data_IF_880335855267
#
_entry.id   IF_880335855267
#
_cell.length_a   1.000
_cell.length_b   1.000
_cell.length_c   1.000
_cell.angle_alpha   90.00
_cell.angle_beta   90.00
_cell.angle_gamma   90.00
#
_symmetry.space_group_name_H-M   'P 1'
#
loop_
_entity.id
_entity.type
_entity.pdbx_description
1 polymer ?
#
# COMPACT_ATOMS: atom_id res chain seq x y z
N UNK A 1 71.55 7.39 -43.84
CA UNK A 1 70.32 8.37 -44.05
C UNK A 1 69.18 8.40 -44.31
N UNK A 2 68.25 7.21 -44.54
CA UNK A 2 67.28 7.16 -45.04
C UNK A 2 66.20 7.90 -45.18
N UNK A 3 66.41 8.98 -46.87
CA UNK A 3 65.25 9.76 -47.07
C UNK A 3 63.85 9.79 -46.97
N UNK A 4 63.37 10.26 -45.65
CA UNK A 4 61.90 10.00 -45.53
C UNK A 4 61.28 11.06 -45.92
N UNK A 5 61.52 11.72 -46.70
CA UNK A 5 61.04 12.66 -47.66
C UNK A 5 59.38 11.98 -48.51
N UNK A 6 58.11 12.24 -47.97
CA UNK A 6 57.13 12.12 -48.45
C UNK A 6 56.71 11.76 -49.49
N UNK A 7 56.56 10.82 -50.32
CA UNK A 7 56.27 10.56 -51.64
C UNK A 7 54.84 11.09 -52.23
N UNK A 8 55.38 12.60 -52.87
CA UNK A 8 54.30 13.13 -54.04
C UNK A 8 54.21 12.29 -55.10
N UNK A 9 53.13 11.75 -55.24
CA UNK A 9 52.73 11.51 -56.75
C UNK A 9 53.04 12.74 -58.00
N UNK A 10 54.21 12.11 -58.86
CA UNK A 10 54.75 12.93 -59.86
C UNK A 10 53.48 12.97 -61.12
N UNK A 11 53.49 13.90 -61.75
CA UNK A 11 52.97 13.35 -63.06
C UNK A 11 52.52 12.66 -63.86
N UNK A 12 53.77 11.63 -63.85
CA UNK A 12 54.02 10.05 -64.53
C UNK A 12 53.62 8.73 -63.94
N UNK A 13 53.07 9.80 -62.40
CA UNK A 13 52.69 8.72 -61.39
C UNK A 13 51.45 8.60 -61.95
N UNK A 14 50.87 10.14 -61.71
CA UNK A 14 49.35 10.54 -61.55
C UNK A 14 49.02 10.50 -62.89
N UNK A 15 49.31 9.95 -64.46
CA UNK A 15 48.85 9.27 -65.55
C UNK A 15 48.77 8.04 -65.59
N UNK A 16 49.33 7.24 -64.46
CA UNK A 16 48.96 6.31 -64.39
C UNK A 16 47.59 5.81 -63.93
N UNK A 17 47.07 6.66 -63.41
CA UNK A 17 45.80 6.63 -62.32
C UNK A 17 44.69 7.09 -63.34
N UNK A 18 45.16 8.09 -63.57
CA UNK A 18 44.21 9.61 -64.47
C UNK A 18 44.32 9.38 -66.26
N UNK A 19 43.33 9.06 -66.15
CA UNK A 19 43.25 8.66 -68.42
C UNK A 19 43.58 9.82 -68.90
N UNK A 20 42.89 11.67 -68.49
CA UNK A 20 43.29 12.77 -68.97
C UNK A 20 43.63 13.73 -68.28
N UNK A 21 44.34 14.44 -68.98
CA UNK A 21 45.35 15.50 -68.24
C UNK A 21 44.70 16.43 -67.84
N UNK A 22 43.55 17.20 -67.96
CA UNK A 22 42.31 17.91 -67.35
C UNK A 22 42.18 17.45 -66.04
N UNK A 23 42.37 16.08 -65.80
CA UNK A 23 42.29 15.28 -64.19
C UNK A 23 43.37 15.50 -63.51
N UNK A 24 44.84 15.00 -64.39
CA UNK A 24 46.01 15.24 -63.68
C UNK A 24 46.07 16.76 -63.53
N UNK A 25 46.38 17.78 -63.89
CA UNK A 25 46.35 19.34 -63.65
C UNK A 25 45.17 19.66 -62.81
N UNK A 26 43.99 19.54 -62.20
CA UNK A 26 43.01 19.07 -61.22
C UNK A 26 43.68 18.80 -59.94
N UNK A 27 44.27 17.35 -60.35
CA UNK A 27 45.14 16.59 -58.65
C UNK A 27 46.29 17.91 -58.35
N UNK A 28 47.18 17.79 -59.58
CA UNK A 28 48.52 18.99 -59.04
C UNK A 28 47.75 20.27 -58.56
N UNK A 29 46.36 20.91 -59.25
CA UNK A 29 46.12 22.02 -58.64
C UNK A 29 45.34 21.93 -57.21
N UNK A 30 45.03 20.73 -56.82
CA UNK A 30 44.82 20.72 -55.00
C UNK A 30 45.76 21.20 -54.02
N UNK A 31 47.02 20.85 -54.71
CA UNK A 31 47.73 22.06 -53.37
C UNK A 31 48.76 21.21 -52.36
N UNK A 32 47.71 20.36 -52.07
CA UNK A 32 48.01 19.44 -51.03
C UNK A 32 49.05 18.40 -51.06
N UNK A 33 50.15 18.18 -50.18
CA UNK A 33 51.16 17.75 -49.87
C UNK A 33 51.06 16.79 -48.80
N UNK A 34 52.11 15.75 -49.05
CA UNK A 34 51.53 14.59 -47.89
C UNK A 34 51.32 15.31 -45.98
N UNK A 35 52.14 16.00 -45.84
CA UNK A 35 52.22 16.75 -44.59
C UNK A 35 50.93 17.68 -44.80
N UNK A 36 50.49 18.41 -45.24
CA UNK A 36 48.90 19.01 -45.77
C UNK A 36 47.79 17.91 -45.20
N UNK A 37 48.21 16.65 -45.64
CA UNK A 37 47.03 15.84 -45.95
C UNK A 37 47.06 14.82 -44.32
N UNK A 38 48.80 15.06 -43.20
CA UNK A 38 49.09 14.17 -42.30
C UNK A 38 48.13 15.05 -41.43
N UNK A 39 48.38 16.42 -41.29
CA UNK A 39 48.09 17.88 -40.53
C UNK A 39 46.42 17.01 -40.27
N UNK A 40 45.98 17.38 -41.72
CA UNK A 40 44.44 17.44 -41.68
C UNK A 40 43.65 16.32 -40.78
N UNK A 41 44.47 14.73 -41.13
CA UNK A 41 44.23 13.74 -40.72
C UNK A 41 44.22 14.14 -39.17
N UNK A 42 45.22 14.50 -38.83
CA UNK A 42 45.85 14.32 -37.05
C UNK A 42 44.70 15.20 -36.66
N UNK A 43 44.22 16.53 -37.04
CA UNK A 43 43.09 17.42 -36.44
C UNK A 43 41.94 16.23 -36.49
N UNK A 44 41.38 15.52 -37.25
CA UNK A 44 39.88 15.23 -37.47
C UNK A 44 40.29 13.61 -36.44
N UNK A 45 41.32 12.82 -36.31
CA UNK A 45 41.65 12.41 -35.52
C UNK A 45 41.31 12.45 -33.93
N UNK A 46 42.27 13.76 -33.62
CA UNK A 46 42.27 14.23 -32.29
C UNK A 46 40.75 15.20 -32.38
N UNK A 47 39.71 15.55 -33.08
CA UNK A 47 38.48 15.84 -32.70
C UNK A 47 37.98 15.23 -31.46
N UNK A 48 37.09 15.87 -30.76
CA UNK A 48 35.84 15.25 -29.78
C UNK A 48 34.84 14.77 -30.30
N UNK A 49 34.36 13.61 -30.82
CA UNK A 49 33.43 12.75 -31.31
C UNK A 49 32.47 11.89 -29.86
N UNK A 50 31.37 11.92 -30.13
CA UNK A 50 30.55 11.01 -29.39
C UNK A 50 30.02 9.87 -30.29
N UNK A 51 30.32 8.41 -29.52
CA UNK A 51 30.01 7.38 -30.46
C UNK A 51 29.56 6.88 -30.04
N UNK A 52 28.59 5.68 -30.31
CA UNK A 52 27.17 4.28 -29.76
C UNK A 52 28.71 2.85 -29.93
N UNK A 53 30.04 3.29 -30.19
CA UNK A 53 30.69 2.14 -30.16
C UNK A 53 32.22 2.23 -30.42
N UNK A 54 33.43 2.11 -30.23
CA UNK A 54 34.52 2.11 -30.19
C UNK A 54 34.92 2.41 -32.18
N UNK A 55 36.00 3.31 -32.23
CA UNK A 55 36.13 2.71 -33.82
C UNK A 55 37.59 3.16 -34.07
N UNK A 56 38.45 2.70 -34.80
CA UNK A 56 39.62 2.99 -34.81
C UNK A 56 40.51 4.12 -34.93
N UNK A 57 39.31 5.16 -35.36
CA UNK A 57 39.85 6.08 -36.39
C UNK A 57 39.40 7.73 -35.92
N UNK A 58 39.15 7.55 -35.07
CA UNK A 58 39.17 8.86 -33.63
C UNK A 58 39.97 8.32 -32.37
N UNK A 59 41.34 9.14 -32.28
CA UNK A 59 41.80 9.28 -30.82
C UNK A 59 41.31 10.08 -29.31
N UNK A 60 40.23 10.83 -29.80
CA UNK A 60 39.55 11.04 -28.90
C UNK A 60 38.16 10.75 -28.95
N UNK A 61 37.51 9.90 -28.85
CA UNK A 61 36.28 8.90 -28.91
C UNK A 61 35.77 9.39 -27.24
N UNK A 62 34.76 9.53 -27.31
CA UNK A 62 33.84 9.09 -26.01
C UNK A 62 32.57 7.96 -26.23
N UNK A 63 32.44 7.07 -25.90
CA UNK A 63 31.64 6.18 -26.17
C UNK A 63 30.20 6.36 -25.16
N UNK A 64 29.18 6.36 -25.60
CA UNK A 64 28.22 6.62 -24.71
C UNK A 64 27.66 4.56 -24.67
N UNK A 65 27.90 4.98 -23.54
CA UNK A 65 27.26 3.50 -22.75
C UNK A 65 25.91 3.84 -21.66
N UNK A 66 24.91 2.76 -21.54
CA UNK A 66 24.38 2.89 -21.26
C UNK A 66 24.40 1.86 -19.55
N UNK A 67 23.95 2.18 -18.36
CA UNK A 67 24.09 1.38 -17.00
C UNK A 67 22.78 0.09 -17.14
N UNK A 68 22.28 0.11 -17.98
CA UNK A 68 20.66 -0.25 -18.32
C UNK A 68 19.27 0.22 -17.96
N UNK A 69 19.80 1.47 -17.34
CA UNK A 69 18.49 2.01 -17.08
C UNK A 69 17.99 2.92 -18.37
N UNK A 70 19.21 3.74 -18.87
CA UNK A 70 18.77 4.38 -19.67
C UNK A 70 18.69 3.46 -21.09
N UNK A 71 17.53 3.09 -21.80
CA UNK A 71 17.97 2.48 -23.34
C UNK A 71 18.49 2.55 -24.42
N UNK A 72 19.08 2.43 -24.55
CA UNK A 72 19.90 2.89 -25.71
C UNK A 72 19.23 1.74 -27.31
N UNK A 73 19.13 2.10 -28.26
CA UNK A 73 19.21 1.19 -29.19
C UNK A 73 19.50 1.79 -30.45
N UNK A 74 20.80 1.08 -30.86
CA UNK A 74 21.05 1.55 -32.24
C UNK A 74 20.32 0.31 -33.52
N UNK A 75 19.42 1.49 -34.41
CA UNK A 75 18.98 0.89 -35.40
C UNK A 75 19.68 -0.10 -36.08
N UNK A 76 20.95 0.73 -36.52
CA UNK A 76 22.52 0.56 -37.36
C UNK A 76 22.10 1.70 -38.60
N UNK A 77 22.63 0.89 -39.80
CA UNK A 77 22.78 2.01 -41.11
C UNK A 77 21.13 2.23 -41.77
N UNK A 78 21.22 3.82 -41.68
CA UNK A 78 19.89 3.59 -42.41
C UNK A 78 18.63 3.54 -41.56
N UNK A 79 18.78 2.84 -39.65
CA UNK A 79 17.96 3.26 -38.49
C UNK A 79 17.87 3.82 -38.33
N UNK A 80 16.73 4.05 -36.84
CA UNK A 80 16.61 5.06 -36.14
C UNK A 80 17.52 4.82 -34.80
N UNK A 81 18.81 6.17 -34.48
CA UNK A 81 18.67 5.36 -33.01
C UNK A 81 17.35 6.06 -31.79
N UNK A 82 17.36 5.09 -30.79
CA UNK A 82 16.14 5.37 -30.42
C UNK A 82 16.51 5.46 -28.90
N UNK A 83 16.04 6.58 -28.12
CA UNK A 83 16.16 6.91 -26.40
C UNK A 83 15.01 6.58 -25.63
N UNK A 84 15.62 5.80 -24.76
CA UNK A 84 13.89 5.12 -23.87
C UNK A 84 15.02 4.84 -22.51
N UNK A 85 13.96 4.38 -22.06
CA UNK A 85 14.26 3.83 -20.30
C UNK A 85 13.90 2.60 -19.97
N UNK A 86 14.40 1.75 -19.21
CA UNK A 86 14.07 0.55 -18.88
C UNK A 86 12.73 -0.15 -18.47
N UNK A 87 12.22 -0.91 -18.88
CA UNK A 87 10.97 -1.02 -17.94
C UNK A 87 11.33 -1.27 -16.52
N UNK A 88 10.06 -0.90 -15.41
CA UNK A 88 10.58 -1.21 -14.16
C UNK A 88 9.52 -2.50 -13.61
N UNK A 89 9.58 -3.29 -12.79
CA UNK A 89 8.76 -4.20 -12.92
C UNK A 89 7.22 -3.65 -12.32
N UNK A 90 6.54 -2.36 -12.79
CA UNK A 90 5.94 -2.02 -12.56
C UNK A 90 4.85 -2.40 -14.07
N UNK A 91 3.56 -2.69 -14.34
CA UNK A 91 2.62 -2.52 -15.17
C UNK A 91 1.71 -1.22 -15.05
N UNK A 92 1.43 -0.50 -16.56
CA UNK A 92 0.42 0.32 -16.57
C UNK A 92 -0.55 0.04 -15.97
N UNK A 93 -1.70 -0.05 -15.03
CA UNK A 93 -2.67 0.08 -14.35
C UNK A 93 -2.87 0.81 -13.64
N UNK A 94 -4.38 0.89 -12.82
CA UNK A 94 -4.80 1.48 -11.63
C UNK A 94 -4.48 1.38 -10.28
N UNK A 95 -3.86 1.43 -9.53
CA UNK A 95 -2.94 0.55 -8.60
C UNK A 95 -4.11 1.28 -6.90
N UNK A 96 -5.05 2.04 -7.03
CA UNK A 96 -5.98 2.62 -5.98
C UNK A 96 -7.33 2.77 -6.46
N UNK A 97 -8.31 2.91 -5.37
CA UNK A 97 -9.26 3.30 -5.62
C UNK A 97 -9.78 3.84 -4.13
N UNK A 98 -10.95 4.00 -4.01
CA UNK A 98 -11.47 4.39 -2.98
C UNK A 98 -11.43 3.43 -1.73
N UNK A 99 -11.57 2.35 -1.54
CA UNK A 99 -11.56 1.13 -0.84
C UNK A 99 -9.82 0.45 -0.78
N UNK A 100 -9.24 1.08 -1.48
CA UNK A 100 -7.36 0.58 -1.56
C UNK A 100 -6.21 1.54 -1.62
N UNK A 101 -5.24 1.46 -0.62
CA UNK A 101 -4.47 2.01 -0.18
C UNK A 101 -3.18 1.23 -1.28
N UNK A 102 -2.27 2.80 -2.10
CA UNK A 102 -1.40 2.17 -2.82
C UNK A 102 0.08 1.88 -2.19
N UNK A 103 0.88 0.64 -2.44
CA UNK A 103 1.97 0.82 -1.46
C UNK A 103 2.84 0.56 -2.93
N UNK A 104 3.81 1.34 -3.01
CA UNK A 104 5.33 1.69 -3.44
C UNK A 104 6.40 0.99 -3.20
N UNK A 105 7.11 0.80 -4.05
CA UNK A 105 8.57 -0.07 -3.51
C UNK A 105 9.46 1.29 -4.47
N UNK A 106 10.59 2.32 -4.26
CA UNK A 106 11.25 2.91 -4.87
C UNK A 106 12.91 2.25 -5.05
N UNK A 107 13.36 2.26 -6.24
CA UNK A 107 14.72 2.21 -6.00
C UNK A 107 15.71 3.58 -5.68
N UNK A 108 17.01 2.83 -5.51
CA UNK A 108 18.24 4.04 -5.18
C UNK A 108 18.18 5.04 -6.13
N UNK A 109 17.51 5.09 -7.57
CA UNK A 109 17.38 6.21 -7.99
C UNK A 109 16.19 6.84 -8.21
N UNK A 110 14.98 6.26 -7.09
CA UNK A 110 13.94 7.04 -7.32
C UNK A 110 12.79 6.48 -8.29
N UNK A 111 12.93 5.84 -8.94
CA UNK A 111 11.95 4.71 -9.73
C UNK A 111 11.19 3.94 -8.88
N UNK A 112 9.94 3.76 -9.28
CA UNK A 112 9.13 2.65 -8.67
C UNK A 112 9.49 1.78 -9.65
N UNK A 113 9.40 0.68 -8.37
CA UNK A 113 9.59 -0.34 -8.85
C UNK A 113 8.59 -1.55 -8.31
N UNK A 114 7.78 -1.06 -7.73
CA UNK A 114 6.35 -2.28 -7.32
C UNK A 114 5.38 -0.80 -6.89
N UNK A 115 4.20 -1.59 -7.39
CA UNK A 115 2.94 -0.88 -7.05
C UNK A 115 1.99 -2.13 -7.00
N UNK A 116 1.39 -2.25 -5.39
CA UNK A 116 0.53 -2.72 -5.06
C UNK A 116 -0.80 -2.16 -4.39
N UNK A 117 -1.94 -2.37 -4.65
CA UNK A 117 -3.54 -2.69 -4.37
C UNK A 117 -3.57 -2.97 -2.69
N UNK A 118 -3.76 -2.28 -1.65
CA UNK A 118 -4.18 -2.88 -0.53
C UNK A 118 -5.59 -2.65 0.09
N UNK A 119 -6.32 -3.61 0.27
CA UNK A 119 -7.76 -3.55 0.80
C UNK A 119 -7.80 -2.56 2.15
N UNK A 120 -8.40 -2.00 2.15
CA UNK A 120 -8.70 -0.78 3.69
C UNK A 120 -9.75 -1.46 4.17
N UNK A 121 -9.75 -2.00 4.72
CA UNK A 121 -10.58 -2.66 6.40
C UNK A 121 -10.21 -2.61 7.93
N UNK A 122 -11.58 -2.72 8.36
CA UNK A 122 -11.22 -2.53 9.99
C UNK A 122 -10.67 -3.51 10.73
N UNK A 123 -9.28 -4.64 9.54
CA UNK A 123 -8.98 -5.94 10.51
C UNK A 123 -7.35 -5.52 10.01
N UNK A 124 -7.41 -5.10 9.02
CA UNK A 124 -6.19 -4.48 8.94
C UNK A 124 -5.64 -3.16 8.40
N UNK A 125 -6.49 -1.91 9.74
CA UNK A 125 -5.88 -0.88 9.35
C UNK A 125 -5.98 -0.44 10.77
N UNK A 126 -4.95 -0.11 11.32
CA UNK A 126 -4.13 0.08 12.85
C UNK A 126 -4.49 1.19 13.28
N UNK A 127 -5.15 1.14 14.51
CA UNK A 127 -6.06 2.22 14.97
C UNK A 127 -5.63 2.77 16.44
N UNK A 128 -5.31 3.87 15.97
CA UNK A 128 -4.71 4.29 17.38
C UNK A 128 -5.40 4.72 18.91
N UNK A 129 -5.32 6.03 19.10
CA UNK A 129 -6.43 6.12 20.28
C UNK A 129 -8.05 6.08 20.14
N UNK A 130 -8.35 6.13 19.24
CA UNK A 130 -9.29 6.39 18.02
C UNK A 130 -9.71 4.62 17.43
N UNK A 131 -10.46 4.01 18.16
CA UNK A 131 -11.11 3.19 17.91
C UNK A 131 -11.98 2.91 16.61
N UNK A 132 -12.47 1.82 15.40
CA UNK A 132 -13.90 1.58 14.95
C UNK A 132 -14.29 0.76 15.65
N UNK A 133 -15.58 1.76 15.78
CA UNK A 133 -16.70 0.84 16.67
C UNK A 133 -17.33 -0.06 15.41
N UNK A 134 -16.83 -1.18 15.72
CA UNK A 134 -17.44 -2.62 15.41
C UNK A 134 -18.32 -3.34 15.98
N UNK A 135 -19.44 -3.99 15.48
CA UNK A 135 -20.69 -4.25 16.45
C UNK A 135 -19.66 -5.46 17.38
N UNK A 136 -18.35 -6.14 17.40
CA UNK A 136 -18.20 -7.16 18.43
C UNK A 136 -17.55 -6.50 19.23
N UNK A 137 -16.47 -5.20 18.91
CA UNK A 137 -15.95 -4.22 19.85
C UNK A 137 -16.95 -3.31 20.93
N UNK A 138 -18.07 -2.67 19.99
CA UNK A 138 -19.34 -2.17 20.94
C UNK A 138 -19.93 -3.85 22.22
N UNK A 139 -19.92 -4.52 21.67
CA UNK A 139 -20.46 -5.74 22.48
C UNK A 139 -19.49 -5.89 23.28
N UNK A 140 -18.14 -5.74 23.49
CA UNK A 140 -17.17 -5.85 24.25
C UNK A 140 -16.93 -4.80 25.36
N UNK A 141 -17.08 -3.80 25.05
CA UNK A 141 -17.27 -2.49 25.89
C UNK A 141 -18.14 -2.45 26.87
N UNK A 142 -19.38 -3.24 26.80
CA UNK A 142 -20.55 -3.30 27.82
C UNK A 142 -19.86 -4.25 29.03
N UNK A 143 -20.50 -4.02 30.12
CA UNK A 143 -20.08 -4.92 31.39
C UNK A 143 -21.71 -4.88 32.37
N UNK A 144 -22.02 -5.69 32.49
CA UNK A 144 -23.16 -6.54 33.09
C UNK A 144 -22.78 -5.62 35.08
N UNK A 145 -24.15 -5.39 35.08
CA UNK A 145 -23.94 -5.24 36.95
C UNK A 145 -25.28 -5.96 37.82
N UNK A 146 -25.13 -5.68 38.55
CA UNK A 146 -26.12 -6.95 39.73
C UNK A 146 -27.73 -6.52 38.97
N UNK A 147 -28.52 -7.34 38.78
CA UNK A 147 -29.75 -7.69 37.93
C UNK A 147 -30.20 -7.43 36.37
N UNK A 148 -28.77 -7.09 36.00
CA UNK A 148 -28.77 -6.77 34.23
C UNK A 148 -27.78 -8.11 33.70
N UNK A 149 -28.05 -9.16 32.89
CA UNK A 149 -27.24 -10.21 31.87
C UNK A 149 -26.98 -9.63 30.74
N UNK A 150 -25.74 -9.68 30.03
CA UNK A 150 -25.65 -9.29 29.18
C UNK A 150 -24.76 -10.01 27.91
N UNK A 151 -25.28 -10.33 27.17
CA UNK A 151 -24.34 -11.39 26.28
C UNK A 151 -23.67 -10.77 25.00
N UNK A 152 -22.47 -10.55 25.51
CA UNK A 152 -21.93 -10.31 24.04
C UNK A 152 -21.49 -10.81 23.02
N UNK A 153 -21.95 -12.18 23.22
CA UNK A 153 -22.17 -12.84 21.38
C UNK A 153 -23.49 -12.39 20.50
N UNK A 154 -24.56 -12.03 21.49
CA UNK A 154 -25.54 -11.98 20.50
C UNK A 154 -26.38 -10.24 20.55
N UNK A 155 -25.14 -9.58 21.91
CA UNK A 155 -25.88 -8.07 22.01
C UNK A 155 -26.44 -8.04 23.09
N UNK A 156 -27.33 -8.92 23.17
CA UNK A 156 -28.76 -9.12 24.32
C UNK A 156 -28.82 -8.94 26.15
N UNK A 157 -29.17 -7.53 26.47
CA UNK A 157 -29.39 -7.35 27.78
C UNK A 157 -30.64 -7.45 27.83
N UNK A 158 -30.95 -8.62 29.20
CA UNK A 158 -31.78 -8.70 29.83
C UNK A 158 -31.63 -8.11 30.86
N UNK A 159 -32.95 -7.51 31.93
CA UNK A 159 -33.02 -7.25 32.95
C UNK A 159 -33.58 -8.41 34.07
N UNK A 160 -33.35 -8.89 34.99
CA UNK A 160 -34.11 -9.72 35.91
C UNK A 160 -35.18 -8.62 36.49
N UNK A 161 -36.23 -8.63 36.43
CA UNK A 161 -37.23 -7.04 36.96
C UNK A 161 -36.76 -7.67 38.58
N UNK A 162 -36.46 -6.97 39.70
CA UNK A 162 -36.63 -6.87 41.07
C UNK A 162 -38.33 -7.19 40.82
N UNK A 163 -38.65 -8.60 41.77
CA UNK A 163 -39.86 -9.14 41.24
C UNK A 163 -40.41 -7.69 42.47
N UNK A 164 -42.00 -7.74 42.01
CA UNK A 164 -43.04 -6.40 42.22
C UNK A 164 -42.93 -6.71 43.96
N UNK A 165 -42.79 -5.92 45.13
CA UNK A 165 -42.96 -6.38 46.24
C UNK A 165 -44.42 -6.99 46.18
N UNK A 166 -44.82 -7.94 47.25
CA UNK A 166 -45.76 -8.67 47.53
C UNK A 166 -47.24 -7.55 48.04
N UNK A 167 -47.85 -7.84 47.30
CA UNK A 167 -49.17 -6.93 47.73
C UNK A 167 -49.63 -7.57 48.97
N UNK A 168 -49.84 -6.63 50.48
CA UNK A 168 -49.76 -6.80 51.48
C UNK A 168 -51.84 -6.17 51.96
N UNK A 169 -52.40 -6.99 51.76
CA UNK A 169 -53.91 -7.02 51.57
C UNK A 169 -53.61 -7.28 53.52
N UNK A 170 -54.24 -5.75 54.51
CA UNK A 170 -54.30 -5.54 55.35
C UNK A 170 -55.30 -6.70 56.09
N UNK A 171 -54.86 -7.43 56.84
CA UNK A 171 -55.84 -8.11 57.64
C UNK A 171 -57.32 -7.25 58.56
N UNK A 172 -58.64 -7.78 58.49
CA UNK A 172 -59.51 -6.75 59.01
C UNK A 172 -60.07 -8.10 59.92
N UNK A 173 -60.02 -7.82 61.25
CA UNK A 173 -60.28 -8.97 62.04
C UNK A 173 -61.56 -9.11 61.70
N UNK A 174 -62.32 -10.69 62.34
CA UNK A 174 -63.94 -10.35 61.95
C UNK A 174 -64.23 -10.46 63.74
N UNK A 175 -65.51 -10.32 63.85
CA UNK A 175 -66.30 -10.18 64.97
C UNK A 175 -66.19 -11.83 65.38
N UNK A 176 -65.76 -12.81 66.51
CA UNK A 176 -65.72 -13.89 67.52
C UNK A 176 -67.45 -14.01 68.28
N UNK A 177 -68.14 -14.75 67.32
CA UNK A 177 -69.15 -15.02 68.63
C UNK A 177 -68.56 -16.04 69.86
N UNK A 178 -69.57 -16.03 70.78
CA UNK A 178 -69.23 -16.56 72.04
C UNK A 178 -70.43 -17.56 72.44
N UNK A 179 -70.14 -19.25 71.94
CA UNK A 179 -68.80 -19.77 71.81
C UNK A 179 -68.44 -19.75 70.68
N UNK A 180 -66.96 -19.39 69.97
CA UNK A 180 -66.69 -19.07 68.86
C UNK A 180 -67.28 -20.66 67.64
N UNK A 181 -67.52 -20.19 66.63
CA UNK A 181 -67.79 -20.88 65.46
C UNK A 181 -66.68 -21.66 64.70
N UNK A 182 -66.69 -23.05 64.52
CA UNK A 182 -65.28 -23.39 63.78
C UNK A 182 -64.91 -22.39 62.08
N UNK A 183 -66.22 -21.97 61.73
CA UNK A 183 -66.20 -20.81 60.83
C UNK A 183 -64.99 -19.80 60.85
N UNK A 184 -65.31 -19.24 62.08
CA UNK A 184 -65.00 -17.71 62.41
C UNK A 184 -62.94 -17.97 62.97
N UNK A 185 -63.15 -19.49 63.64
CA UNK A 185 -61.56 -20.35 63.76
C UNK A 185 -61.11 -20.08 62.46
N UNK A 186 -61.49 -21.03 61.53
CA UNK A 186 -60.75 -21.07 60.44
C UNK A 186 -60.29 -19.86 59.40
N UNK A 187 -61.58 -18.80 59.55
CA UNK A 187 -60.75 -17.35 58.75
C UNK A 187 -59.80 -16.69 59.65
N UNK A 188 -59.62 -16.89 60.68
CA UNK A 188 -58.30 -16.43 61.63
C UNK A 188 -57.35 -17.47 60.57
N UNK A 189 -56.99 -18.19 60.66
CA UNK A 189 -55.87 -19.46 60.56
C UNK A 189 -56.04 -19.35 58.98
N UNK A 190 -56.87 -19.20 58.14
CA UNK A 190 -56.62 -18.96 56.41
C UNK A 190 -55.94 -17.55 56.83
N UNK A 191 -55.82 -16.66 57.26
CA UNK A 191 -55.66 -14.78 57.11
C UNK A 191 -54.32 -14.99 57.82
N UNK A 192 -53.87 -16.05 59.05
CA UNK A 192 -52.31 -16.07 59.42
C UNK A 192 -51.95 -16.60 58.08
N UNK A 193 -52.10 -17.80 57.32
CA UNK A 193 -51.33 -18.38 56.16
C UNK A 193 -51.50 -17.70 55.30
N UNK A 194 -52.21 -16.78 54.92
CA UNK A 194 -51.79 -15.85 53.62
C UNK A 194 -50.67 -14.83 54.22
N UNK A 195 -51.02 -14.33 54.97
CA UNK A 195 -49.90 -13.08 56.03
C UNK A 195 -48.51 -14.10 56.03
N UNK A 196 -48.37 -15.55 56.59
CA UNK A 196 -46.88 -16.09 56.35
C UNK A 196 -46.46 -16.05 54.94
N UNK A 197 -47.32 -16.78 54.06
CA UNK A 197 -46.91 -16.67 52.69
C UNK A 197 -46.39 -15.45 52.00
N UNK A 198 -47.08 -14.53 52.09
CA UNK A 198 -46.08 -13.14 51.87
C UNK A 198 -45.56 -12.83 52.47
N UNK A 199 -44.82 -12.70 53.51
CA UNK A 199 -43.84 -12.79 54.41
C UNK A 199 -42.14 -13.31 53.84
N UNK A 200 -43.04 -14.58 53.78
CA UNK A 200 -42.25 -15.94 53.36
C UNK A 200 -41.69 -15.17 51.43
N UNK A 201 -42.28 -14.39 50.94
CA UNK A 201 -42.27 -13.96 49.34
C UNK A 201 -41.83 -12.84 49.95
N UNK A 202 -41.51 -11.80 50.02
CA UNK A 202 -40.97 -10.91 50.38
C UNK A 202 -39.29 -10.97 51.01
N UNK A 203 -39.44 -12.30 52.13
CA UNK A 203 -37.79 -12.72 52.36
C UNK A 203 -37.39 -13.09 51.36
N UNK A 204 -38.08 -13.79 50.19
CA UNK A 204 -37.09 -14.12 49.08
C UNK A 204 -36.61 -13.32 48.27
N UNK A 205 -37.35 -12.42 48.16
CA UNK A 205 -37.37 -11.01 47.46
C UNK A 205 -35.76 -10.05 47.48
N UNK A 206 -35.74 -9.94 49.06
CA UNK A 206 -34.85 -9.27 49.77
C UNK A 206 -33.60 -10.11 49.70
N UNK A 207 -34.04 -11.09 50.21
CA UNK A 207 -32.16 -12.26 49.79
C UNK A 207 -32.32 -12.31 48.13
N UNK A 208 -32.78 -12.55 47.07
CA UNK A 208 -32.81 -12.32 45.88
C UNK A 208 -31.81 -10.92 45.60
N UNK A 209 -32.53 -9.59 46.39
CA UNK A 209 -32.14 -8.46 46.42
C UNK A 209 -31.05 -8.50 46.96
N UNK A 210 -30.23 -8.82 47.81
CA UNK A 210 -29.27 -8.86 48.33
C UNK A 210 -29.63 -8.23 49.75
N UNK A 211 -30.51 -7.85 49.96
CA UNK A 211 -30.49 -6.64 51.48
C UNK A 211 -30.96 -7.27 52.48
N UNK A 212 -31.01 -8.82 52.09
CA UNK A 212 -30.99 -9.55 53.62
C UNK A 212 -30.04 -11.17 53.01
N UNK A 213 -29.32 -11.44 54.73
CA UNK A 213 -28.12 -12.26 54.26
C UNK A 213 -28.59 -13.32 55.21
#
# INVERSE_FOLDING_TARGET
>A
MVDTRPVSLNRKLLGEFLKNPESIRAFENLGLNSADLADVVTAIENVSVLTLGLSDSFGNERVVTSDGEVQLTDGGAGGNLTFGLSDTGVTAANYGDASHLVRLAVNEKGRITLAQAYALNSSNVTEGSKLFFTTARARNALADGAGITYDNSTGIISATPAGAAPSFTPYTAPTISNPPTQAEVQALADAVDDMGAALSSLLTLLQANGNLT
#
